data_IF_849845991664
#
_entry.id   IF_849845991664
#
_cell.length_a   1.000
_cell.length_b   1.000
_cell.length_c   1.000
_cell.angle_alpha   90.00
_cell.angle_beta   90.00
_cell.angle_gamma   90.00
#
_symmetry.space_group_name_H-M   'P 1'
#
loop_
_entity.id
_entity.type
_entity.pdbx_description
1 polymer ?
#
# COMPACT_ATOMS: atom_id res chain seq x y z
N UNK A 1 64.48 -6.59 -29.00
CA UNK A 1 64.52 -7.33 -29.98
C UNK A 1 63.50 -6.68 -30.63
N UNK A 2 63.93 -5.99 -31.67
CA UNK A 2 63.11 -5.99 -33.12
C UNK A 2 62.11 -4.70 -33.31
N UNK A 3 62.75 -3.33 -33.04
CA UNK A 3 62.89 -2.86 -34.04
C UNK A 3 61.49 -2.39 -35.91
N UNK A 4 60.65 -2.17 -35.65
CA UNK A 4 60.92 -1.20 -37.22
C UNK A 4 59.65 -0.16 -36.85
N UNK A 5 60.11 0.93 -37.39
CA UNK A 5 59.36 2.24 -37.58
C UNK A 5 58.57 2.26 -38.58
N UNK A 6 57.65 3.33 -39.41
CA UNK A 6 57.42 4.43 -40.02
C UNK A 6 56.11 3.68 -40.82
N UNK A 7 55.35 4.78 -40.76
CA UNK A 7 54.93 5.88 -42.12
C UNK A 7 53.76 6.96 -41.73
N UNK A 8 53.92 7.99 -42.07
CA UNK A 8 52.85 8.95 -42.19
C UNK A 8 51.98 8.72 -43.22
N UNK A 9 50.49 8.66 -43.32
CA UNK A 9 49.85 8.76 -44.50
C UNK A 9 48.52 9.91 -43.75
N UNK A 10 48.47 11.07 -43.90
CA UNK A 10 47.06 11.70 -43.29
C UNK A 10 45.71 11.22 -44.33
N UNK A 11 45.29 11.12 -44.47
CA UNK A 11 43.69 11.14 -44.68
C UNK A 11 42.94 11.99 -44.39
N UNK A 12 42.42 13.31 -44.89
CA UNK A 12 41.31 14.02 -44.67
C UNK A 12 39.97 13.12 -44.44
N UNK A 13 39.82 12.86 -43.26
CA UNK A 13 37.98 12.38 -42.86
C UNK A 13 37.25 13.95 -43.07
N UNK A 14 36.94 14.26 -44.14
CA UNK A 14 36.13 14.80 -44.05
C UNK A 14 34.24 14.62 -43.74
N UNK A 15 34.40 15.12 -42.56
CA UNK A 15 33.00 14.67 -41.66
C UNK A 15 32.00 15.05 -42.78
N UNK A 16 31.04 13.51 -43.03
CA UNK A 16 29.76 13.54 -43.18
C UNK A 16 29.26 13.36 -41.89
N UNK A 17 28.89 14.79 -41.55
CA UNK A 17 27.91 14.92 -40.55
C UNK A 17 26.43 14.61 -40.85
N UNK A 18 26.24 13.37 -40.64
CA UNK A 18 24.47 12.95 -40.77
C UNK A 18 24.29 13.84 -39.57
N UNK A 19 23.78 14.93 -40.21
CA UNK A 19 22.57 15.59 -39.12
C UNK A 19 21.78 14.56 -39.16
N UNK A 20 21.50 13.39 -37.73
CA UNK A 20 20.31 12.64 -37.68
C UNK A 20 19.30 14.26 -37.37
N UNK A 21 18.52 13.85 -38.46
CA UNK A 21 16.97 14.41 -37.96
C UNK A 21 16.37 14.07 -37.33
N UNK A 22 16.58 14.98 -36.05
CA UNK A 22 15.38 14.19 -35.07
C UNK A 22 14.14 14.18 -35.41
N UNK A 23 13.24 12.96 -35.52
CA UNK A 23 12.09 12.84 -35.57
C UNK A 23 11.27 14.45 -35.43
N UNK A 24 11.14 15.28 -36.14
CA UNK A 24 10.05 16.56 -35.86
C UNK A 24 8.95 16.01 -35.88
N UNK A 25 8.16 15.68 -34.66
CA UNK A 25 6.99 15.65 -34.96
C UNK A 25 5.94 16.61 -35.70
N UNK A 26 5.41 16.10 -36.77
CA UNK A 26 4.94 17.54 -37.88
C UNK A 26 3.24 17.71 -37.01
N UNK A 27 2.42 16.36 -36.13
CA UNK A 27 1.25 16.36 -35.87
C UNK A 27 1.53 16.58 -34.62
N UNK A 28 0.61 17.34 -33.60
CA UNK A 28 0.47 17.29 -32.24
C UNK A 28 -0.26 16.17 -31.65
N UNK A 29 -1.31 15.53 -32.23
CA UNK A 29 -2.11 13.88 -31.62
C UNK A 29 -0.52 13.12 -32.31
N UNK A 30 0.39 12.88 -32.65
CA UNK A 30 1.64 12.25 -32.48
C UNK A 30 2.68 12.37 -31.86
N UNK A 31 2.55 13.71 -31.52
CA UNK A 31 3.86 14.30 -30.15
C UNK A 31 3.05 13.46 -28.67
N UNK A 32 1.52 14.23 -28.66
CA UNK A 32 0.96 13.93 -27.53
C UNK A 32 0.50 12.38 -27.12
N UNK A 33 0.59 11.42 -27.97
CA UNK A 33 1.08 10.06 -28.10
C UNK A 33 1.82 9.29 -28.00
N UNK A 34 3.25 9.99 -28.35
CA UNK A 34 4.52 9.60 -27.97
C UNK A 34 4.38 10.00 -26.16
N UNK A 35 4.52 10.69 -25.59
CA UNK A 35 3.93 10.95 -24.08
C UNK A 35 3.13 9.74 -23.22
N UNK A 36 1.48 10.14 -24.17
CA UNK A 36 0.84 9.02 -23.33
C UNK A 36 1.03 7.76 -23.59
N UNK A 37 1.54 7.48 -24.77
CA UNK A 37 2.09 5.75 -24.62
C UNK A 37 2.82 5.10 -23.50
N UNK A 38 3.75 6.17 -23.27
CA UNK A 38 4.90 5.44 -22.19
C UNK A 38 4.20 5.89 -21.22
N UNK A 39 3.25 6.97 -20.41
CA UNK A 39 2.53 6.72 -19.75
C UNK A 39 1.33 5.84 -19.14
N UNK A 40 0.58 5.09 -20.44
CA UNK A 40 0.11 3.84 -20.73
C UNK A 40 0.86 2.50 -20.14
N UNK A 41 1.83 2.66 -20.64
CA UNK A 41 3.15 1.08 -20.44
C UNK A 41 4.01 1.53 -18.73
N UNK A 42 3.50 2.75 -18.20
CA UNK A 42 3.99 2.51 -16.77
C UNK A 42 2.84 2.39 -15.76
N UNK A 43 1.41 2.89 -15.99
CA UNK A 43 0.41 2.56 -15.81
C UNK A 43 0.10 1.16 -15.81
N UNK A 44 0.71 0.39 -16.30
CA UNK A 44 0.30 -0.74 -16.64
C UNK A 44 0.96 -1.96 -15.90
N UNK A 45 2.82 -1.28 -15.76
CA UNK A 45 3.79 -1.56 -14.11
C UNK A 45 2.89 -1.29 -12.91
N UNK A 46 2.74 -0.79 -13.34
CA UNK A 46 2.23 0.44 -11.16
C UNK A 46 0.81 -0.55 -10.81
N UNK A 47 0.26 -0.87 -12.16
CA UNK A 47 -1.11 -1.77 -11.67
C UNK A 47 -0.83 -3.36 -11.71
N UNK A 48 0.02 -3.95 -11.86
CA UNK A 48 0.60 -5.22 -11.66
C UNK A 48 1.48 -4.85 -10.43
N UNK A 49 2.39 -4.22 -9.73
CA UNK A 49 2.80 -4.03 -8.84
C UNK A 49 1.58 -3.75 -7.55
N UNK A 50 0.63 -2.90 -7.92
CA UNK A 50 -0.14 -2.33 -6.95
C UNK A 50 -1.21 -4.25 -6.33
N UNK A 51 -1.60 -4.33 -7.64
CA UNK A 51 -1.85 -5.86 -7.65
C UNK A 51 -1.03 -6.92 -6.59
N UNK A 52 0.21 -6.95 -6.91
CA UNK A 52 0.85 -7.87 -6.57
C UNK A 52 0.81 -7.66 -4.97
N UNK A 53 1.20 -6.59 -4.71
CA UNK A 53 1.35 -5.75 -3.56
C UNK A 53 0.07 -6.20 -2.40
N UNK A 54 -0.88 -5.67 -3.25
CA UNK A 54 -2.52 -6.16 -2.38
C UNK A 54 -3.26 -7.90 -2.26
N UNK A 55 -2.21 -8.68 -3.04
CA UNK A 55 -2.85 -10.10 -2.78
C UNK A 55 -1.83 -11.00 -2.75
N UNK A 56 -0.32 -10.58 -2.40
CA UNK A 56 0.45 -11.88 -2.32
C UNK A 56 1.27 -11.49 -0.98
N UNK A 57 1.38 -12.35 -0.16
CA UNK A 57 2.83 -12.27 0.93
C UNK A 57 3.91 -12.15 0.82
N UNK A 58 4.21 -12.41 -0.67
CA UNK A 58 6.09 -12.89 -1.03
C UNK A 58 6.47 -11.72 -1.61
N UNK A 59 7.30 -11.33 -0.52
CA UNK A 59 7.97 -10.18 -0.88
C UNK A 59 8.77 -9.93 -1.82
N UNK A 60 9.20 -11.05 -1.82
CA UNK A 60 10.08 -11.06 -3.14
C UNK A 60 9.78 -11.07 -4.60
N UNK A 61 8.74 -11.27 -4.95
CA UNK A 61 7.54 -11.35 -5.78
C UNK A 61 7.42 -9.77 -5.88
N UNK A 62 6.73 -9.42 -4.05
CA UNK A 62 6.22 -7.74 -4.89
C UNK A 62 7.94 -6.95 -5.17
N UNK A 63 8.68 -7.16 -4.56
CA UNK A 63 9.64 -6.12 -5.00
C UNK A 63 10.43 -6.29 -5.72
N UNK A 64 10.23 -7.56 -6.76
CA UNK A 64 10.59 -7.82 -8.12
C UNK A 64 9.70 -6.87 -9.10
N UNK A 65 8.37 -6.33 -9.11
CA UNK A 65 7.80 -6.15 -9.15
C UNK A 65 7.83 -4.74 -9.46
N UNK A 66 8.05 -3.97 -8.14
CA UNK A 66 9.07 -2.79 -7.84
C UNK A 66 9.96 -2.26 -8.72
N UNK A 67 10.96 -3.46 -8.94
CA UNK A 67 12.09 -3.26 -10.10
C UNK A 67 11.40 -2.84 -10.86
N UNK A 68 10.64 -3.82 -11.49
CA UNK A 68 9.92 -3.64 -12.90
C UNK A 68 9.65 -2.35 -13.03
N UNK A 69 8.57 -1.60 -12.72
CA UNK A 69 8.18 -0.03 -12.25
C UNK A 69 9.24 0.58 -12.73
N UNK A 70 10.85 0.63 -11.80
CA UNK A 70 12.04 1.34 -11.39
C UNK A 70 12.47 1.46 -13.22
N UNK A 71 12.51 -0.22 -13.84
CA UNK A 71 13.42 0.01 -14.67
C UNK A 71 12.29 0.29 -16.04
N UNK A 72 11.20 0.25 -16.05
CA UNK A 72 10.15 0.72 -16.84
C UNK A 72 10.07 2.28 -16.91
N UNK A 73 10.16 2.82 -15.66
CA UNK A 73 10.35 4.19 -15.63
C UNK A 73 11.41 5.01 -15.84
N UNK A 74 12.77 4.56 -15.58
CA UNK A 74 13.97 4.92 -16.57
C UNK A 74 13.87 4.97 -17.99
N UNK A 75 13.08 3.72 -18.55
CA UNK A 75 13.35 3.94 -20.28
C UNK A 75 12.51 4.71 -20.31
N UNK A 76 10.85 5.07 -20.16
CA UNK A 76 10.08 6.34 -20.48
C UNK A 76 10.73 7.51 -20.14
N UNK A 77 11.33 7.50 -18.62
CA UNK A 77 11.93 9.29 -18.88
C UNK A 77 12.89 9.10 -19.72
N UNK A 78 13.86 7.90 -20.29
CA UNK A 78 14.33 8.48 -21.14
C UNK A 78 14.08 8.97 -22.82
N UNK A 79 13.17 7.90 -23.25
CA UNK A 79 12.55 8.25 -24.34
C UNK A 79 12.15 9.76 -24.05
N UNK A 80 11.17 10.28 -23.05
CA UNK A 80 10.62 11.74 -23.24
C UNK A 80 11.34 12.52 -23.20
N UNK A 81 12.91 12.56 -22.20
CA UNK A 81 13.59 13.41 -22.39
C UNK A 81 14.57 13.50 -23.37
N UNK A 82 14.65 12.60 -24.21
CA UNK A 82 15.07 13.21 -25.64
C UNK A 82 14.12 13.40 -26.92
N UNK A 83 12.80 13.34 -26.54
CA UNK A 83 11.65 14.21 -27.63
C UNK A 83 12.35 15.75 -27.45
N UNK A 84 12.16 16.37 -28.61
CA UNK A 84 12.04 17.33 -29.08
C UNK A 84 10.86 18.47 -28.34
N UNK A 85 11.01 19.63 -28.37
CA UNK A 85 9.67 20.35 -28.26
C UNK A 85 8.53 20.70 -29.54
N UNK A 86 7.52 20.19 -29.50
CA UNK A 86 6.38 20.53 -30.77
C UNK A 86 6.47 21.86 -31.11
N UNK A 87 6.60 22.38 -32.20
CA UNK A 87 7.42 23.54 -32.33
C UNK A 87 7.59 24.57 -31.58
N UNK A 88 8.54 23.63 -30.56
CA UNK A 88 9.25 24.91 -29.49
C UNK A 88 8.81 25.32 -29.00
N UNK A 89 7.58 24.68 -28.94
CA UNK A 89 7.16 24.38 -27.12
C UNK A 89 8.07 22.86 -26.75
N UNK A 90 8.02 22.92 -25.29
CA UNK A 90 8.77 22.18 -24.20
C UNK A 90 8.14 21.91 -23.05
N UNK A 91 7.14 22.49 -22.60
CA UNK A 91 5.96 22.35 -21.52
C UNK A 91 5.61 21.47 -21.48
N UNK A 92 4.72 20.22 -22.26
CA UNK A 92 4.58 19.38 -21.61
C UNK A 92 5.49 17.94 -21.55
N UNK A 93 6.71 18.26 -22.71
CA UNK A 93 7.07 16.99 -22.57
C UNK A 93 8.49 17.56 -21.25
N UNK A 94 8.42 19.05 -20.59
CA UNK A 94 8.97 18.97 -19.33
C UNK A 94 8.40 18.75 -18.59
N UNK A 95 7.13 19.02 -18.56
CA UNK A 95 5.92 18.53 -16.98
C UNK A 95 5.70 16.83 -17.06
N UNK A 96 5.82 16.59 -18.27
CA UNK A 96 6.20 14.75 -18.18
C UNK A 96 6.87 14.05 -17.73
N UNK A 97 8.14 14.90 -18.12
CA UNK A 97 9.34 14.35 -17.63
C UNK A 97 9.67 14.86 -15.84
N UNK A 98 9.51 15.83 -15.52
CA UNK A 98 9.35 15.70 -13.72
C UNK A 98 8.47 15.05 -13.01
N UNK A 99 7.21 14.81 -13.70
CA UNK A 99 6.36 14.01 -13.17
C UNK A 99 7.04 12.11 -12.79
N UNK A 100 7.56 11.51 -14.46
CA UNK A 100 7.87 10.52 -14.23
C UNK A 100 9.37 10.20 -13.58
N UNK A 101 9.98 11.60 -13.39
CA UNK A 101 11.43 11.67 -12.53
C UNK A 101 11.10 11.67 -10.85
N UNK A 102 9.87 11.96 -10.75
CA UNK A 102 9.65 12.26 -9.28
C UNK A 102 8.50 10.71 -9.25
N UNK A 103 7.91 9.83 -10.15
CA UNK A 103 7.71 8.69 -9.81
C UNK A 103 8.36 7.94 -9.50
N UNK A 104 9.82 8.12 -10.15
CA UNK A 104 10.89 7.75 -9.94
C UNK A 104 11.44 7.50 -8.80
N UNK A 105 11.79 8.39 -8.18
CA UNK A 105 12.36 9.01 -6.62
C UNK A 105 11.59 8.41 -6.03
N UNK A 106 10.10 8.01 -5.87
CA UNK A 106 9.31 7.56 -5.11
C UNK A 106 9.32 5.99 -4.89
N UNK A 107 9.15 5.34 -6.19
CA UNK A 107 9.69 3.87 -5.93
C UNK A 107 10.78 3.70 -5.62
N UNK A 108 11.87 4.24 -6.04
CA UNK A 108 12.88 4.16 -5.90
C UNK A 108 13.91 4.46 -4.49
N UNK A 109 13.25 5.36 -3.75
CA UNK A 109 13.56 6.06 -1.94
C UNK A 109 12.50 5.49 -1.60
N UNK A 110 11.66 6.02 -1.58
CA UNK A 110 10.31 6.51 -0.62
C UNK A 110 9.74 5.04 -0.46
N UNK A 111 9.69 4.26 -1.23
CA UNK A 111 9.23 2.89 -1.26
C UNK A 111 10.29 1.75 -0.89
N UNK A 112 11.64 1.77 -0.96
CA UNK A 112 12.55 1.83 -0.42
C UNK A 112 12.31 1.51 1.09
N UNK A 113 12.26 2.80 1.95
CA UNK A 113 11.99 3.35 3.33
C UNK A 113 11.01 2.73 3.63
N UNK A 114 9.92 2.70 3.00
CA UNK A 114 8.48 1.55 3.42
C UNK A 114 9.07 0.09 3.17
N UNK A 115 10.08 -0.59 2.55
CA UNK A 115 10.40 -1.72 2.42
C UNK A 115 11.32 -2.18 3.86
N UNK A 116 12.12 -1.14 4.22
CA UNK A 116 12.94 -0.71 5.36
C UNK A 116 11.94 -1.00 6.80
N UNK A 117 11.13 -0.46 6.79
CA UNK A 117 9.99 -0.41 8.54
C UNK A 117 9.06 -0.99 8.33
N UNK A 118 8.98 -2.09 6.69
CA UNK A 118 8.17 -3.48 7.40
C UNK A 118 8.85 -4.06 8.01
N UNK A 119 9.96 -4.51 7.93
CA UNK A 119 10.67 -5.06 8.78
C UNK A 119 10.24 -5.32 10.30
N UNK A 120 9.96 -4.26 11.39
CA UNK A 120 9.72 -3.73 11.92
C UNK A 120 8.67 -3.12 12.23
N UNK A 121 7.28 -3.53 11.43
CA UNK A 121 5.94 -2.93 11.47
C UNK A 121 5.01 -3.18 12.47
N UNK A 122 5.56 -4.77 13.03
CA UNK A 122 4.57 -5.00 14.21
C UNK A 122 4.92 -5.48 15.46
N UNK A 123 6.21 -4.43 15.60
CA UNK A 123 6.66 -4.44 17.28
C UNK A 123 5.95 -4.09 18.25
N UNK A 124 5.52 -2.80 17.77
CA UNK A 124 4.74 -1.72 18.35
C UNK A 124 3.31 -0.77 17.26
N UNK A 125 2.68 -0.29 18.22
CA UNK A 125 1.71 0.65 17.52
C UNK A 125 1.97 1.35 16.83
N UNK A 126 3.33 1.93 17.32
CA UNK A 126 3.87 3.21 16.44
C UNK A 126 4.56 2.80 15.06
N UNK A 127 5.29 1.74 15.42
CA UNK A 127 5.91 1.10 14.15
C UNK A 127 5.27 0.68 13.24
N UNK A 128 3.93 0.33 13.50
CA UNK A 128 2.55 0.20 11.95
C UNK A 128 2.56 1.49 11.79
N UNK A 129 2.23 2.66 13.01
CA UNK A 129 1.35 3.55 12.02
C UNK A 129 2.80 4.31 11.31
N UNK A 130 4.05 4.19 11.65
CA UNK A 130 5.06 4.88 11.20
C UNK A 130 5.40 4.38 9.90
N UNK A 131 5.37 2.79 9.62
CA UNK A 131 5.20 2.52 8.63
C UNK A 131 3.74 2.45 7.81
N UNK A 132 2.54 3.06 7.97
CA UNK A 132 1.25 3.30 7.34
C UNK A 132 1.31 4.57 6.49
N UNK A 133 2.21 5.22 7.57
CA UNK A 133 2.40 6.97 6.98
C UNK A 133 3.36 7.03 6.60
N UNK A 134 4.28 5.96 6.59
CA UNK A 134 5.54 6.25 5.12
C UNK A 134 4.74 6.05 3.69
N UNK A 135 3.66 4.69 3.98
CA UNK A 135 3.26 4.44 2.41
C UNK A 135 2.08 5.05 2.16
N UNK A 136 1.36 5.64 2.56
CA UNK A 136 0.24 6.99 2.15
C UNK A 136 1.01 8.27 1.81
N UNK A 137 2.32 8.47 2.24
CA UNK A 137 3.21 9.23 2.09
C UNK A 137 3.61 9.47 0.69
N UNK A 138 3.85 8.06 0.36
CA UNK A 138 4.52 7.67 -0.89
C UNK A 138 3.30 7.58 -2.19
N UNK A 139 2.48 7.25 -1.57
CA UNK A 139 1.01 7.34 -2.66
C UNK A 139 0.30 8.28 -2.74
N UNK A 140 0.57 9.32 -1.99
CA UNK A 140 -0.09 11.13 -2.30
C UNK A 140 0.95 11.65 -3.38
N UNK A 141 2.58 11.09 -3.07
CA UNK A 141 3.34 11.95 -4.05
C UNK A 141 3.19 11.23 -5.58
N UNK A 142 3.14 9.85 -5.47
CA UNK A 142 2.62 9.57 -7.35
C UNK A 142 1.07 10.05 -7.65
N UNK A 143 -0.23 10.55 -6.48
CA UNK A 143 -1.17 10.87 -7.28
C UNK A 143 -0.76 12.12 -7.73
N UNK A 144 0.16 13.03 -7.07
CA UNK A 144 0.63 14.55 -7.32
C UNK A 144 1.11 14.95 -8.86
N UNK A 145 2.06 13.08 -8.74
CA UNK A 145 2.84 13.19 -9.86
C UNK A 145 2.07 13.17 -10.90
N UNK A 146 0.79 11.90 -10.97
CA UNK A 146 -0.36 11.80 -12.08
C UNK A 146 -1.03 12.71 -12.53
N UNK A 147 -1.53 13.50 -11.57
CA UNK A 147 -2.36 14.55 -11.56
C UNK A 147 -1.57 15.59 -12.48
N UNK A 148 -0.18 16.23 -12.27
CA UNK A 148 0.92 16.99 -12.85
C UNK A 148 0.69 16.78 -14.69
N UNK A 149 1.06 15.33 -15.00
CA UNK A 149 1.23 15.38 -16.15
C UNK A 149 -0.38 15.29 -17.34
N UNK A 150 -1.65 14.59 -16.72
CA UNK A 150 -2.87 14.89 -16.74
C UNK A 150 -3.02 16.16 -17.37
N UNK A 151 -2.91 17.29 -15.77
CA UNK A 151 -2.91 18.79 -16.43
C UNK A 151 -1.91 19.38 -17.48
N UNK A 152 -1.02 18.74 -17.39
CA UNK A 152 -0.13 19.10 -18.69
C UNK A 152 -0.78 18.48 -19.92
N UNK A 153 -1.05 18.04 -20.20
CA UNK A 153 -1.40 16.71 -21.64
C UNK A 153 -2.63 17.73 -21.56
N UNK A 154 -3.90 18.16 -20.61
CA UNK A 154 -4.72 18.98 -21.25
C UNK A 154 -4.71 20.45 -21.99
N UNK A 155 -3.22 20.96 -20.97
CA UNK A 155 -3.08 22.33 -21.91
C UNK A 155 -2.48 22.23 -22.97
N UNK A 156 -1.67 21.40 -23.14
CA UNK A 156 -1.25 20.90 -24.65
C UNK A 156 -2.25 20.57 -25.84
N UNK A 157 -3.12 20.19 -25.47
CA UNK A 157 -4.46 19.19 -25.81
C UNK A 157 -5.43 20.93 -26.56
N UNK A 158 -5.50 21.61 -25.66
CA UNK A 158 -6.13 23.03 -25.52
C UNK A 158 -5.37 23.63 -26.50
N UNK A 159 -3.90 23.87 -25.88
CA UNK A 159 -3.02 25.06 -27.05
C UNK A 159 -2.89 24.81 -28.56
N UNK A 160 -2.98 23.65 -28.82
CA UNK A 160 -2.91 22.56 -29.92
C UNK A 160 -4.47 22.14 -30.64
N UNK A 161 -5.22 22.82 -30.27
CA UNK A 161 -6.82 22.53 -30.58
C UNK A 161 -6.68 20.47 -30.88
N UNK A 162 -6.31 20.28 -30.20
CA UNK A 162 -6.54 18.36 -30.29
C UNK A 162 -7.93 18.13 -29.74
N UNK A 163 -8.46 17.52 -30.03
CA UNK A 163 -9.83 16.63 -29.80
C UNK A 163 -9.20 15.30 -28.83
N UNK A 164 -9.54 15.44 -27.40
CA UNK A 164 -8.93 13.80 -26.58
C UNK A 164 -10.75 13.16 -26.85
N UNK A 165 -9.99 12.06 -27.26
CA UNK A 165 -10.88 10.63 -27.20
C UNK A 165 -10.11 9.72 -26.03
N UNK A 166 -10.91 9.94 -25.28
CA UNK A 166 -10.39 8.76 -24.44
C UNK A 166 -10.73 7.27 -24.22
N UNK A 167 -9.09 7.09 -23.95
CA UNK A 167 -9.02 5.69 -23.88
C UNK A 167 -9.45 4.94 -22.89
N UNK A 168 -10.72 4.08 -23.05
CA UNK A 168 -11.55 3.24 -22.16
C UNK A 168 -10.32 2.35 -20.86
N UNK A 169 -9.91 1.93 -21.48
CA UNK A 169 -8.59 0.68 -20.50
C UNK A 169 -7.56 1.67 -19.65
N UNK A 170 -7.23 3.12 -20.51
CA UNK A 170 -6.18 3.86 -19.66
C UNK A 170 -6.97 4.34 -18.97
N UNK A 171 -8.81 5.05 -19.19
CA UNK A 171 -9.42 5.64 -17.98
C UNK A 171 -9.59 4.89 -16.95
N UNK A 172 -9.99 3.46 -17.34
CA UNK A 172 -9.95 2.43 -16.22
C UNK A 172 -8.99 2.09 -15.19
N UNK A 173 -7.69 2.01 -15.74
CA UNK A 173 -6.27 1.94 -15.46
C UNK A 173 -6.40 3.20 -14.12
N UNK A 174 -6.47 4.21 -14.56
CA UNK A 174 -6.56 5.61 -13.52
C UNK A 174 -7.58 5.55 -12.41
N UNK A 175 -8.60 4.99 -13.00
CA UNK A 175 -9.46 4.89 -11.85
C UNK A 175 -9.13 3.88 -10.67
N UNK A 176 -8.92 2.69 -10.48
CA UNK A 176 -8.39 1.98 -10.02
C UNK A 176 -6.78 2.81 -9.60
N UNK A 177 -5.55 3.03 -10.25
CA UNK A 177 -4.50 3.55 -9.33
C UNK A 177 -4.98 4.43 -8.23
N UNK A 178 -5.96 6.05 -8.58
CA UNK A 178 -6.59 6.56 -7.48
C UNK A 178 -7.04 5.89 -6.58
N UNK A 179 -7.84 4.95 -6.59
CA UNK A 179 -8.90 4.48 -5.51
C UNK A 179 -8.11 3.32 -4.67
N UNK A 180 -6.66 3.08 -4.95
CA UNK A 180 -5.29 2.23 -3.87
C UNK A 180 -5.76 3.22 -3.07
N UNK A 181 -5.08 4.41 -3.33
CA UNK A 181 -4.73 5.11 -1.70
C UNK A 181 -6.13 5.22 -0.72
N UNK A 182 -7.16 5.35 -1.43
CA UNK A 182 -8.36 5.40 -0.23
C UNK A 182 -8.78 4.30 0.00
N UNK A 183 -8.52 3.15 -0.45
CA UNK A 183 -8.86 1.80 0.14
C UNK A 183 -7.69 1.43 0.92
N UNK A 184 -6.52 2.16 1.02
CA UNK A 184 -4.96 1.85 1.85
C UNK A 184 -5.55 2.61 2.71
N UNK A 185 -5.91 3.99 2.93
CA UNK A 185 -6.09 4.41 4.07
C UNK A 185 -7.07 3.82 4.63
N UNK A 186 -8.31 3.66 4.03
CA UNK A 186 -9.45 2.80 5.11
C UNK A 186 -9.21 1.77 6.06
N UNK A 187 -8.25 1.04 4.75
CA UNK A 187 -8.05 -0.38 5.47
C UNK A 187 -6.87 -0.41 6.99
N UNK A 188 -5.93 0.50 6.69
CA UNK A 188 -4.94 1.25 7.76
C UNK A 188 -5.67 1.25 9.21
N UNK A 189 -6.65 2.15 8.42
CA UNK A 189 -7.71 2.90 10.06
C UNK A 189 -7.76 1.61 10.74
N UNK A 190 -9.08 0.75 10.09
CA UNK A 190 -9.50 -0.43 10.51
C UNK A 190 -8.52 -1.03 11.31
N UNK A 191 -7.24 -1.67 10.24
CA UNK A 191 -6.45 -2.67 10.52
C UNK A 191 -5.64 -1.99 12.35
N UNK A 192 -5.46 -0.69 12.32
CA UNK A 192 -4.47 -0.55 13.61
C UNK A 192 -5.65 -0.30 14.56
N UNK A 193 -7.08 0.20 14.56
CA UNK A 193 -7.88 -0.13 15.50
C UNK A 193 -7.87 -1.98 16.19
N UNK A 194 -8.08 -3.15 15.11
CA UNK A 194 -7.86 -4.30 15.11
C UNK A 194 -6.35 -4.21 16.04
N UNK A 195 -5.22 -4.01 15.68
CA UNK A 195 -3.85 -4.29 16.08
C UNK A 195 -3.54 -3.81 17.86
N UNK A 196 -4.16 -2.73 17.85
CA UNK A 196 -4.44 -2.24 19.01
C UNK A 196 -5.21 -3.30 20.05
N UNK A 197 -6.36 -4.04 19.58
CA UNK A 197 -6.85 -4.44 20.74
C UNK A 197 -6.43 -6.13 20.78
N UNK A 198 -5.92 -6.38 19.73
CA UNK A 198 -4.56 -8.35 20.25
C UNK A 198 -3.74 -7.89 20.67
N UNK A 199 -2.70 -6.53 20.55
CA UNK A 199 -1.98 -5.99 21.84
C UNK A 199 -2.62 -6.03 23.23
N UNK A 200 -3.61 -5.42 23.46
CA UNK A 200 -4.14 -5.33 24.69
C UNK A 200 -4.87 -6.96 24.91
N UNK A 201 -5.10 -7.91 24.28
CA UNK A 201 -5.53 -9.16 24.55
C UNK A 201 -3.85 -9.97 24.70
N UNK A 202 -2.78 -10.03 23.93
CA UNK A 202 -1.70 -10.44 24.03
C UNK A 202 -1.15 -10.44 25.88
N UNK A 203 -1.53 -9.27 26.26
CA UNK A 203 -1.16 -9.16 27.89
C UNK A 203 -2.02 -9.97 28.37
N UNK A 204 -3.54 -9.88 28.46
CA UNK A 204 -4.21 -10.69 28.99
C UNK A 204 -3.82 -12.87 29.09
N UNK A 205 -3.38 -12.77 27.81
CA UNK A 205 -3.19 -14.03 27.34
C UNK A 205 -1.77 -14.19 28.21
N UNK A 206 -0.59 -13.10 28.00
CA UNK A 206 0.48 -13.56 29.16
C UNK A 206 -0.12 -13.93 30.27
N UNK A 207 -0.85 -12.84 31.00
CA UNK A 207 -1.28 -13.14 32.60
C UNK A 207 -1.82 -14.51 32.81
N UNK A 208 -2.61 -14.52 32.00
CA UNK A 208 -3.25 -16.23 32.13
C UNK A 208 -2.66 -17.54 32.04
N UNK A 209 -1.16 -17.30 30.91
CA UNK A 209 -0.02 -17.87 31.31
C UNK A 209 1.00 -18.33 32.24
N UNK A 210 1.35 -16.94 32.74
CA UNK A 210 2.23 -16.82 34.03
C UNK A 210 1.05 -17.35 35.09
N UNK A 211 -0.27 -17.75 34.42
CA UNK A 211 -0.90 -18.25 36.32
C UNK A 211 -1.11 -16.87 37.26
N UNK A 212 -1.06 -16.08 36.87
CA UNK A 212 -0.72 -14.72 37.43
C UNK A 212 -1.62 -13.97 37.72
N UNK A 213 -3.09 -14.23 38.28
CA UNK A 213 -4.34 -13.28 38.63
C UNK A 213 -3.89 -12.18 39.05
N UNK A 214 -3.34 -11.31 39.62
CA UNK A 214 -3.18 -9.46 39.39
C UNK A 214 -2.56 -9.19 38.07
N UNK A 215 -1.78 -9.93 37.32
CA UNK A 215 -1.43 -9.41 36.11
C UNK A 215 -2.46 -9.65 35.11
N UNK A 216 -3.12 -11.00 35.25
CA UNK A 216 -4.52 -11.20 34.63
C UNK A 216 -5.73 -10.15 34.58
N UNK A 217 -6.11 -9.73 35.84
CA UNK A 217 -7.08 -8.33 36.23
C UNK A 217 -6.45 -6.83 35.62
N UNK A 218 -4.72 -7.03 35.98
CA UNK A 218 -4.67 -5.72 35.01
C UNK A 218 -4.59 -5.51 33.92
N UNK A 219 -4.57 -6.50 33.20
CA UNK A 219 -4.85 -6.95 31.32
C UNK A 219 -5.61 -7.05 31.16
N UNK A 220 -6.84 -7.28 31.90
CA UNK A 220 -8.74 -7.24 31.46
C UNK A 220 -8.84 -5.75 31.62
N UNK A 221 -8.86 -5.15 32.87
CA UNK A 221 -9.72 -3.94 32.89
C UNK A 221 -8.56 -3.15 31.44
N UNK A 222 -7.26 -2.90 31.55
CA UNK A 222 -6.69 -2.08 29.90
C UNK A 222 -7.36 -2.55 28.86
N UNK A 223 -7.74 -4.19 28.31
CA UNK A 223 -8.36 -4.51 27.44
C UNK A 223 -10.03 -3.80 27.22
N UNK A 224 -10.56 -3.93 28.69
CA UNK A 224 -11.82 -3.33 28.72
C UNK A 224 -11.84 -1.69 27.98
N UNK A 225 -10.49 -1.22 28.99
CA UNK A 225 -10.57 0.37 28.62
C UNK A 225 -10.28 0.31 26.64
N UNK A 226 -9.32 -0.27 26.29
CA UNK A 226 -8.87 -0.41 24.89
C UNK A 226 -10.35 -0.32 24.32
N UNK A 227 -11.29 -1.01 23.96
CA UNK A 227 -12.29 -1.80 23.90
C UNK A 227 -13.30 -0.95 23.39
N UNK A 228 -13.75 -0.27 24.50
CA UNK A 228 -14.24 1.05 24.69
C UNK A 228 -13.97 2.01 24.07
N UNK A 229 -12.22 2.84 23.78
CA UNK A 229 -11.96 3.59 22.99
C UNK A 229 -11.91 2.83 21.34
N UNK A 230 -11.56 1.49 20.95
CA UNK A 230 -11.52 1.12 19.76
C UNK A 230 -13.06 1.00 19.40
N UNK A 231 -13.99 0.94 19.65
CA UNK A 231 -15.11 1.13 19.59
C UNK A 231 -15.61 2.55 18.82
N UNK A 232 -15.42 3.69 19.99
CA UNK A 232 -15.91 4.81 19.41
C UNK A 232 -14.68 5.18 18.29
N UNK A 233 -13.53 5.11 18.04
CA UNK A 233 -13.14 5.22 16.61
C UNK A 233 -13.72 4.42 15.83
N UNK A 234 -14.06 3.21 15.71
CA UNK A 234 -14.77 2.38 14.36
C UNK A 234 -15.85 2.91 14.26
N UNK A 235 -16.73 3.55 15.17
CA UNK A 235 -18.37 4.10 14.99
C UNK A 235 -17.76 5.69 14.34
N UNK A 236 -16.62 6.06 15.13
CA UNK A 236 -16.69 7.84 13.60
C UNK A 236 -16.09 7.50 12.72
N UNK A 237 -15.79 5.88 11.86
CA UNK A 237 -15.04 6.06 10.95
C UNK A 237 -16.42 5.52 9.85
N UNK A 238 -16.94 6.34 9.05
CA UNK A 238 -18.07 6.25 7.45
C UNK A 238 -17.58 5.14 7.06
N UNK A 239 -18.99 4.63 6.42
CA UNK A 239 -18.93 3.17 5.30
C UNK A 239 -18.43 3.61 4.24
N UNK A 240 -17.43 2.77 3.61
CA UNK A 240 -16.27 3.12 2.74
C UNK A 240 -17.34 3.46 1.45
N UNK A 241 -17.25 4.77 0.68
CA UNK A 241 -18.02 5.13 -0.18
C UNK A 241 -19.40 5.12 0.15
N UNK A 242 -20.07 4.88 1.62
CA UNK A 242 -21.56 5.64 2.14
C UNK A 242 -21.64 3.77 2.13
N UNK A 243 -21.38 2.63 1.74
CA UNK A 243 -22.26 1.72 1.32
C UNK A 243 -21.53 0.39 2.49
N UNK A 244 -20.19 0.51 2.17
CA UNK A 244 -19.49 -1.04 2.55
C UNK A 244 -19.20 -0.74 3.98
N UNK A 245 -19.70 -1.42 4.94
CA UNK A 245 -18.89 -1.83 6.58
C UNK A 245 -18.58 -2.52 7.13
N UNK A 246 -18.03 -3.87 6.21
CA UNK A 246 -18.01 -5.18 6.47
C UNK A 246 -16.73 -5.61 7.10
N UNK A 247 -15.29 -4.69 6.47
CA UNK A 247 -14.29 -4.78 7.44
C UNK A 247 -14.68 -4.44 8.67
N UNK A 248 -14.86 -2.81 8.72
CA UNK A 248 -14.87 -2.18 10.11
C UNK A 248 -15.64 -2.91 10.63
N UNK A 249 -17.07 -3.33 10.24
CA UNK A 249 -18.02 -4.11 11.40
C UNK A 249 -17.19 -5.17 11.67
N UNK A 250 -16.80 -5.97 11.08
CA UNK A 250 -15.90 -7.40 11.94
C UNK A 250 -15.15 -6.98 13.13
N UNK A 251 -14.36 -5.68 13.17
CA UNK A 251 -13.48 -5.14 13.76
C UNK A 251 -14.60 -4.95 14.69
N UNK A 252 -15.68 -4.29 15.07
CA UNK A 252 -16.31 -3.62 15.58
C UNK A 252 -17.27 -5.34 16.56
N UNK A 253 -17.16 -6.09 16.21
CA UNK A 253 -17.99 -7.78 16.40
C UNK A 253 -16.76 -8.25 17.13
N UNK A 254 -15.43 -7.98 17.00
CA UNK A 254 -14.38 -8.71 17.48
C UNK A 254 -14.23 -7.22 18.76
N UNK A 255 -14.53 -6.42 19.21
CA UNK A 255 -14.19 -5.35 20.32
C UNK A 255 -15.63 -5.76 21.00
N UNK A 256 -16.67 -6.03 20.85
CA UNK A 256 -17.88 -6.56 21.90
C UNK A 256 -17.87 -7.37 22.10
N UNK A 257 -17.16 -8.33 21.10
CA UNK A 257 -16.81 -9.59 21.90
C UNK A 257 -16.18 -9.69 23.35
N UNK A 258 -14.80 -8.83 23.40
CA UNK A 258 -14.29 -8.84 24.59
C UNK A 258 -14.87 -7.66 25.30
N UNK A 259 -15.81 -6.46 25.20
CA UNK A 259 -16.55 -5.58 26.09
C UNK A 259 -17.09 -6.74 26.84
N UNK A 260 -17.76 -7.59 25.98
CA UNK A 260 -18.78 -9.06 27.06
C UNK A 260 -17.81 -9.88 28.29
N UNK A 261 -16.98 -10.50 27.74
CA UNK A 261 -15.94 -11.61 28.19
C UNK A 261 -14.96 -10.14 29.32
N UNK A 262 -15.00 -9.23 29.10
CA UNK A 262 -13.57 -8.35 30.27
C UNK A 262 -14.51 -8.03 31.52
N UNK A 263 -16.28 -7.77 30.90
CA UNK A 263 -17.10 -7.84 31.88
C UNK A 263 -17.60 -8.85 32.78
N UNK A 264 -17.61 -10.08 32.61
CA UNK A 264 -18.18 -11.32 33.05
C UNK A 264 -16.80 -12.64 32.83
N UNK A 265 -16.76 -13.01 31.66
CA UNK A 265 -15.97 -14.75 31.84
C UNK A 265 -14.71 -14.23 32.64
N UNK A 266 -13.84 -13.44 31.87
CA UNK A 266 -12.47 -12.96 32.61
C UNK A 266 -12.46 -12.89 34.41
N UNK A 267 -13.83 -11.92 34.49
CA UNK A 267 -13.72 -11.62 36.00
C UNK A 267 -13.51 -12.86 37.02
N UNK A 268 -14.46 -13.78 36.13
CA UNK A 268 -14.31 -15.51 36.77
C UNK A 268 -13.09 -16.02 37.10
N UNK A 269 -12.84 -15.70 35.93
CA UNK A 269 -11.21 -16.43 35.29
C UNK A 269 -10.40 -16.11 36.61
N UNK A 270 -10.41 -14.92 36.77
CA UNK A 270 -9.44 -14.02 37.76
C UNK A 270 -9.80 -14.27 39.37
N UNK A 271 -10.64 -14.93 39.52
CA UNK A 271 -11.18 -15.51 40.95
C UNK A 271 -10.54 -16.54 41.10
N UNK A 272 -10.81 -17.90 39.88
CA UNK A 272 -10.25 -19.06 39.70
C UNK A 272 -8.54 -19.12 40.03
N UNK A 273 -7.70 -17.90 39.06
CA UNK A 273 -6.81 -17.98 39.54
C UNK A 273 -6.38 -17.18 40.82
N UNK A 274 -6.61 -17.00 41.51
CA UNK A 274 -6.25 -15.96 43.01
C UNK A 274 -7.12 -17.56 43.82
N UNK A 275 -7.61 -18.44 43.39
CA UNK A 275 -7.82 -19.40 44.44
C UNK A 275 -7.06 -20.97 43.80
N UNK A 276 -5.87 -20.88 43.06
CA UNK A 276 -5.48 -21.57 42.13
C UNK A 276 -4.70 -22.89 42.80
N UNK A 277 -4.51 -22.81 44.14
CA UNK A 277 -4.11 -23.83 44.93
C UNK A 277 -4.94 -24.90 45.54
N UNK A 278 -6.36 -24.21 45.33
CA UNK A 278 -7.28 -25.10 46.36
C UNK A 278 -8.74 -25.20 44.91
N UNK A 279 -8.33 -25.42 44.28
CA UNK A 279 -9.37 -25.53 43.26
C UNK A 279 -9.93 -26.86 43.08
N UNK A 280 -11.30 -27.20 43.40
CA UNK A 280 -11.74 -28.29 42.76
C UNK A 280 -11.75 -29.03 41.56
N UNK A 281 -12.40 -30.33 41.47
CA UNK A 281 -12.62 -30.68 40.17
C UNK A 281 -13.33 -29.50 39.35
N UNK A 282 -14.75 -29.14 39.71
CA UNK A 282 -15.65 -28.37 39.37
C UNK A 282 -15.32 -27.06 39.20
N UNK A 283 -13.87 -26.32 39.49
CA UNK A 283 -13.63 -25.15 39.41
C UNK A 283 -12.57 -25.27 37.81
N UNK A 284 -11.90 -26.74 37.69
CA UNK A 284 -10.84 -26.58 36.42
C UNK A 284 -11.85 -26.67 35.31
N UNK A 285 -13.00 -27.87 35.74
CA UNK A 285 -13.53 -27.89 34.73
C UNK A 285 -14.60 -26.61 34.04
N UNK A 286 -14.97 -25.72 34.85
CA UNK A 286 -15.51 -24.36 34.45
C UNK A 286 -14.29 -23.38 33.84
N UNK A 287 -13.08 -23.76 34.63
CA UNK A 287 -11.89 -22.57 34.01
C UNK A 287 -11.61 -23.35 32.68
N UNK A 288 -11.73 -24.40 32.26
CA UNK A 288 -11.16 -24.60 31.15
C UNK A 288 -12.41 -24.81 30.10
N UNK A 289 -13.23 -24.98 30.65
CA UNK A 289 -14.57 -24.08 29.66
C UNK A 289 -14.56 -23.07 29.50
N UNK A 290 -14.58 -21.90 30.19
CA UNK A 290 -14.16 -20.58 29.85
C UNK A 290 -13.31 -20.74 28.82
N UNK A 291 -11.88 -21.46 29.03
CA UNK A 291 -10.57 -21.13 27.65
C UNK A 291 -11.32 -21.73 26.31
N UNK A 292 -11.71 -22.89 26.34
CA UNK A 292 -12.69 -23.47 25.46
C UNK A 292 -13.28 -22.49 24.57
N UNK A 293 -14.02 -21.94 25.23
CA UNK A 293 -15.55 -21.05 24.65
C UNK A 293 -14.81 -19.84 23.70
N UNK A 294 -13.35 -19.26 24.72
CA UNK A 294 -13.21 -17.73 24.11
C UNK A 294 -12.36 -18.22 22.99
N UNK A 295 -11.70 -19.93 22.95
CA UNK A 295 -10.51 -19.99 21.77
C UNK A 295 -11.63 -20.26 20.72
N UNK A 296 -12.73 -21.12 20.46
CA UNK A 296 -13.68 -20.98 19.69
C UNK A 296 -14.22 -19.56 19.16
N UNK A 297 -14.65 -18.74 19.94
CA UNK A 297 -15.46 -17.65 19.43
C UNK A 297 -14.23 -16.95 19.07
N UNK A 298 -13.31 -16.64 19.68
CA UNK A 298 -11.86 -15.94 19.04
C UNK A 298 -11.62 -16.10 17.83
N UNK A 299 -11.11 -17.47 17.85
CA UNK A 299 -11.12 -17.72 16.32
C UNK A 299 -12.06 -17.32 15.34
N UNK A 300 -13.22 -17.95 15.67
CA UNK A 300 -14.53 -17.26 14.57
C UNK A 300 -14.71 -16.05 14.01
N UNK A 301 -13.97 -15.09 15.13
CA UNK A 301 -14.33 -13.88 14.80
C UNK A 301 -12.79 -13.36 14.13
N UNK A 302 -11.97 -14.04 14.35
CA UNK A 302 -10.74 -13.72 13.41
C UNK A 302 -10.91 -14.22 11.67
N UNK A 303 -11.25 -15.29 12.09
CA UNK A 303 -11.96 -15.90 10.33
C UNK A 303 -12.31 -14.86 9.90
N UNK A 304 -13.71 -14.29 10.50
CA UNK A 304 -14.61 -13.31 10.33
C UNK A 304 -13.82 -12.04 9.65
N UNK A 305 -12.90 -11.31 10.81
CA UNK A 305 -11.98 -10.39 10.40
C UNK A 305 -11.20 -10.58 8.96
N UNK A 306 -10.49 -11.71 9.10
CA UNK A 306 -9.32 -11.45 7.65
C UNK A 306 -10.54 -12.15 6.62
N UNK A 307 -11.14 -12.81 6.56
CA UNK A 307 -12.66 -12.88 5.34
C UNK A 307 -13.32 -11.21 4.82
N UNK A 308 -13.83 -10.61 5.53
CA UNK A 308 -13.96 -8.70 5.49
C UNK A 308 -12.64 -8.31 4.79
N UNK A 309 -11.97 -8.15 5.40
CA UNK A 309 -10.45 -7.97 5.01
C UNK A 309 -9.87 -8.15 3.45
N UNK A 310 -10.27 -9.26 3.52
CA UNK A 310 -9.67 -9.97 1.77
C UNK A 310 -10.61 -9.56 0.95
N UNK A 311 -12.06 -9.86 1.61
CA UNK A 311 -13.38 -9.82 0.45
C UNK A 311 -13.04 -7.58 0.21
N UNK A 312 -12.76 -7.20 1.24
CA UNK A 312 -13.03 -5.72 0.51
C UNK A 312 -11.68 -5.00 -0.29
N UNK A 313 -10.48 -5.78 -0.04
CA UNK A 313 -9.44 -5.63 -0.72
C UNK A 313 -9.51 -6.33 -2.09
N UNK A 314 -10.12 -7.35 -2.23
CA UNK A 314 -10.80 -8.03 -3.78
C UNK A 314 -11.89 -6.67 -4.36
N UNK A 315 -12.67 -6.86 -3.31
CA UNK A 315 -13.80 -5.62 -3.84
C UNK A 315 -12.76 -4.61 -4.77
N UNK A 316 -12.19 -4.01 -4.32
CA UNK A 316 -11.63 -2.03 -4.82
C UNK A 316 -10.12 -2.51 -5.13
N UNK A 317 -9.41 -3.50 -5.33
CA UNK A 317 -8.22 -3.75 -5.86
C UNK A 317 -8.45 -4.90 -6.87
N UNK A 318 -8.28 -5.07 -7.92
CA UNK A 318 -8.79 -6.05 -8.89
C UNK A 318 -7.08 -6.60 -8.94
N UNK A 319 -7.66 -7.87 -9.24
CA UNK A 319 -6.22 -8.79 -10.10
C UNK A 319 -5.73 -8.17 -11.00
N UNK A 320 -4.62 -7.96 -11.72
CA UNK A 320 -3.63 -7.66 -12.43
C UNK A 320 -2.78 -8.97 -12.76
N UNK A 321 -3.64 -9.75 -13.49
CA UNK A 321 -2.87 -11.01 -13.82
C UNK A 321 -1.52 -10.56 -15.36
N UNK A 322 -0.59 -11.34 -15.92
CA UNK A 322 0.64 -10.73 -16.73
C UNK A 322 -0.60 -11.21 -18.00
#
# INVERSE_FOLDING_TARGET
MRISTLLLAGALFTGLSFTARAQAYTDPGTYNNAIVAEQLIMQKKCLRYISKSAHSENERKIEARRQDVVAQNKASLAKISHMPGYKGNTEFRDRAKAAFQQMLNVYSVDYQKVNTLAVGRSKSLEAMQRYFDALEAAENKLEVAGDSVQAAQQRFATRFNLTMTEDREARKMNEVIRQVSEVNTYQHKIFLAYFRLERANAQLTDGLNAQDAKRFEAARLALEAETDKTLAELDAIPAFRGKDTQYRDAVRDYAKFYVIWSGNQFKKMTELLEQKDRLTKTDADAFNGYINAYNKQNHKLLEAYNNAGNAFQAAYIPVFND
#
